data_IF_538426744723
#
_entry.id   IF_538426744723
#
_cell.length_a   1.000
_cell.length_b   1.000
_cell.length_c   1.000
_cell.angle_alpha   90.00
_cell.angle_beta   90.00
_cell.angle_gamma   90.00
#
_symmetry.space_group_name_H-M   'P 1'
#
loop_
_entity.id
_entity.type
_entity.pdbx_description
1 polymer ?
#
# COMPACT_ATOMS: atom_id res chain seq x y z
N UNK A 1 -39.55 16.77 38.08
CA UNK A 1 -38.26 17.38 37.12
C UNK A 1 -37.47 16.42 35.99
N UNK A 2 -38.21 16.59 35.08
CA UNK A 2 -38.15 16.09 33.76
C UNK A 2 -36.70 16.36 33.06
N UNK A 3 -35.67 15.63 33.61
CA UNK A 3 -34.61 16.15 32.06
C UNK A 3 -34.79 15.50 31.05
N UNK A 4 -34.77 16.84 30.48
CA UNK A 4 -35.65 17.12 28.76
C UNK A 4 -33.68 16.66 28.29
N UNK A 5 -33.73 15.40 27.46
CA UNK A 5 -33.01 15.07 27.28
C UNK A 5 -32.36 16.18 26.21
N UNK A 6 -31.06 16.18 26.13
CA UNK A 6 -30.22 17.43 25.34
C UNK A 6 -30.73 16.98 23.88
N UNK A 7 -31.49 17.33 23.24
CA UNK A 7 -31.50 17.32 21.59
C UNK A 7 -30.59 17.88 20.62
N UNK A 8 -29.38 16.96 20.60
CA UNK A 8 -28.06 16.99 19.89
C UNK A 8 -28.65 17.37 18.65
N UNK A 9 -30.21 17.04 17.80
CA UNK A 9 -30.37 16.85 16.55
C UNK A 9 -30.29 18.14 15.89
N UNK A 10 -30.83 19.25 17.13
CA UNK A 10 -30.92 21.12 17.18
C UNK A 10 -29.49 21.87 17.20
N UNK A 11 -28.33 21.51 17.34
CA UNK A 11 -26.92 21.62 17.12
C UNK A 11 -26.59 22.69 16.43
N UNK A 12 -26.36 24.30 16.60
CA UNK A 12 -25.26 25.10 15.96
C UNK A 12 -24.44 24.40 14.60
N UNK A 13 -25.12 24.90 14.02
CA UNK A 13 -23.77 24.70 12.63
C UNK A 13 -22.55 24.63 12.39
N UNK A 14 -21.76 25.90 13.50
CA UNK A 14 -20.53 26.34 13.66
C UNK A 14 -20.35 24.46 14.30
N UNK A 15 -20.86 24.41 15.35
CA UNK A 15 -20.34 23.17 16.31
C UNK A 15 -20.57 21.92 15.71
N UNK A 16 -21.64 21.43 14.83
CA UNK A 16 -21.47 20.67 14.07
C UNK A 16 -20.53 20.35 13.12
N UNK A 17 -20.06 21.71 12.06
CA UNK A 17 -18.69 21.60 11.73
C UNK A 17 -17.59 21.37 12.37
N UNK A 18 -17.22 21.81 13.54
CA UNK A 18 -15.80 21.84 14.41
C UNK A 18 -15.87 20.13 14.71
N UNK A 19 -17.14 19.88 15.17
CA UNK A 19 -16.71 17.75 15.08
C UNK A 19 -16.73 17.45 14.20
N UNK A 20 -17.23 17.73 12.85
CA UNK A 20 -16.67 17.23 11.89
C UNK A 20 -15.48 17.17 11.12
N UNK A 21 -14.56 18.40 11.73
CA UNK A 21 -13.72 18.79 11.61
C UNK A 21 -12.14 18.00 12.30
N UNK A 22 -12.88 17.58 13.43
CA UNK A 22 -12.15 17.01 14.15
C UNK A 22 -11.96 15.13 13.42
N UNK A 23 -13.31 14.60 13.11
CA UNK A 23 -13.12 13.29 12.64
C UNK A 23 -11.81 13.54 11.44
N UNK A 24 -11.83 14.51 10.73
CA UNK A 24 -11.08 14.52 9.56
C UNK A 24 -9.72 14.69 10.32
N UNK A 25 -9.19 15.47 10.82
CA UNK A 25 -8.31 15.54 11.45
C UNK A 25 -7.50 14.53 11.71
N UNK A 26 -7.92 14.07 12.49
CA UNK A 26 -7.58 12.65 12.78
C UNK A 26 -7.66 11.17 11.95
N UNK A 27 -8.27 11.49 10.96
CA UNK A 27 -8.11 10.87 9.94
C UNK A 27 -9.07 9.74 10.04
N UNK A 28 -10.33 9.78 10.78
CA UNK A 28 -11.27 8.74 10.98
C UNK A 28 -12.41 8.74 10.21
N UNK A 29 -12.21 8.81 8.76
CA UNK A 29 -13.28 9.25 7.90
C UNK A 29 -14.78 8.42 8.01
N UNK A 30 -14.40 6.93 8.79
CA UNK A 30 -15.52 6.24 8.68
C UNK A 30 -16.74 7.30 9.75
N UNK A 31 -15.75 7.71 10.79
CA UNK A 31 -16.64 8.42 12.10
C UNK A 31 -17.29 9.44 11.47
N UNK A 32 -16.24 10.07 10.70
CA UNK A 32 -17.29 11.24 9.27
C UNK A 32 -18.18 11.23 8.57
N UNK A 33 -18.28 10.15 8.15
CA UNK A 33 -19.53 9.27 7.58
C UNK A 33 -20.54 8.43 8.19
N UNK A 34 -19.99 8.21 9.13
CA UNK A 34 -21.15 8.05 10.19
C UNK A 34 -21.95 8.81 11.24
N UNK A 35 -20.90 10.39 11.38
CA UNK A 35 -21.62 11.25 11.52
C UNK A 35 -22.56 12.06 10.90
N UNK A 36 -22.43 12.04 9.32
CA UNK A 36 -22.96 12.56 8.52
C UNK A 36 -24.40 11.76 8.22
N UNK A 37 -24.92 10.54 8.73
CA UNK A 37 -25.52 9.52 8.57
C UNK A 37 -26.84 10.02 9.46
N UNK A 38 -26.66 10.67 10.60
CA UNK A 38 -27.43 10.32 12.12
C UNK A 38 -28.76 11.48 11.36
N UNK A 39 -28.52 12.32 10.57
CA UNK A 39 -29.95 13.04 9.87
C UNK A 39 -29.85 14.26 8.88
N UNK A 40 -30.67 14.39 8.17
CA UNK A 40 -30.77 15.21 7.24
C UNK A 40 -29.93 16.48 7.46
N UNK A 41 -30.12 17.18 8.67
CA UNK A 41 -29.40 18.98 8.91
C UNK A 41 -27.88 18.46 9.08
N UNK A 42 -27.59 17.33 9.89
CA UNK A 42 -26.60 17.27 10.00
C UNK A 42 -25.32 16.59 8.68
N UNK A 43 -26.38 16.06 7.52
CA UNK A 43 -25.53 15.73 6.51
C UNK A 43 -25.04 17.18 5.60
N UNK A 44 -26.03 17.83 5.47
CA UNK A 44 -26.46 19.10 4.59
C UNK A 44 -25.47 20.45 5.31
N UNK A 45 -25.19 20.37 6.68
CA UNK A 45 -24.44 21.30 7.32
C UNK A 45 -22.73 21.25 6.99
N UNK A 46 -22.64 19.58 6.67
CA UNK A 46 -21.12 19.26 6.70
C UNK A 46 -20.71 19.52 5.27
N UNK A 47 -19.66 19.70 4.78
CA UNK A 47 -18.74 19.17 3.46
C UNK A 47 -19.02 17.51 3.10
N UNK A 48 -19.64 18.05 1.74
CA UNK A 48 -19.94 16.80 0.95
C UNK A 48 -18.79 15.98 0.36
N UNK A 49 -18.32 14.99 0.72
CA UNK A 49 -17.12 14.33 0.42
C UNK A 49 -17.29 13.97 -1.26
N UNK A 50 -18.61 13.59 -1.86
CA UNK A 50 -18.77 13.08 -3.25
C UNK A 50 -18.41 13.95 -4.05
N UNK A 51 -18.44 15.08 -4.08
CA UNK A 51 -17.66 16.16 -4.89
C UNK A 51 -16.77 17.03 -4.88
N UNK A 52 -15.96 16.36 -4.01
CA UNK A 52 -14.45 17.17 -3.36
C UNK A 52 -13.17 16.24 -3.43
N UNK A 53 -12.09 16.62 -4.41
CA UNK A 53 -10.78 15.89 -4.31
C UNK A 53 -9.95 16.27 -2.92
N UNK A 54 -11.00 16.86 -2.07
CA UNK A 54 -9.99 17.13 -0.66
C UNK A 54 -9.40 16.16 -0.10
N UNK A 55 -8.10 16.05 0.48
CA UNK A 55 -7.40 14.78 0.85
C UNK A 55 -7.45 15.00 2.44
N UNK A 56 -8.43 15.96 2.85
CA UNK A 56 -9.20 15.11 4.10
C UNK A 56 -9.92 13.82 4.26
N UNK A 57 -10.48 13.70 3.15
CA UNK A 57 -11.32 12.61 3.14
C UNK A 57 -10.68 11.07 2.83
N UNK A 58 -9.55 11.31 2.60
CA UNK A 58 -8.30 10.20 2.77
C UNK A 58 -8.26 9.36 3.56
N UNK A 59 -8.89 8.01 3.71
CA UNK A 59 -8.78 7.46 4.18
C UNK A 59 -7.82 6.61 4.85
N UNK A 60 -6.54 7.26 5.93
CA UNK A 60 -5.28 6.97 6.34
C UNK A 60 -5.10 5.85 7.27
N UNK A 61 -4.19 4.83 7.04
CA UNK A 61 -4.47 3.67 7.83
C UNK A 61 -5.50 2.79 7.62
N UNK A 62 -6.12 2.97 6.50
CA UNK A 62 -7.03 2.10 6.21
C UNK A 62 -6.43 0.62 5.04
N UNK A 63 -6.57 -0.75 5.32
CA UNK A 63 -5.88 -1.38 4.20
C UNK A 63 -7.03 -2.41 3.46
N UNK A 64 -7.49 -3.00 2.74
CA UNK A 64 -8.70 -3.69 2.12
C UNK A 64 -7.77 -5.02 2.26
N UNK A 65 -8.43 -5.89 3.51
CA UNK A 65 -7.27 -7.23 3.57
C UNK A 65 -8.07 -8.20 2.53
N UNK A 66 -9.25 -7.90 1.74
CA UNK A 66 -9.79 -8.86 0.58
C UNK A 66 -8.41 -9.13 -0.20
N UNK A 67 -7.96 -10.07 -0.51
CA UNK A 67 -7.40 -10.41 -1.46
C UNK A 67 -7.39 -9.87 -3.05
N UNK A 68 -6.85 -9.72 -3.86
CA UNK A 68 -7.42 -8.97 -5.34
C UNK A 68 -7.96 -10.00 -6.10
N UNK A 69 -8.58 -11.57 -5.91
CA UNK A 69 -8.86 -12.65 -6.79
C UNK A 69 -10.40 -12.47 -6.06
N UNK A 70 -10.38 -11.61 -5.22
CA UNK A 70 -12.23 -11.88 -4.14
C UNK A 70 -13.21 -10.71 -5.12
N UNK A 71 -13.72 -11.99 -6.22
CA UNK A 71 -14.98 -11.10 -7.17
C UNK A 71 -16.16 -10.34 -5.64
N UNK A 72 -15.84 -10.51 -4.58
CA UNK A 72 -16.95 -10.40 -4.10
C UNK A 72 -16.92 -8.96 -3.53
N UNK A 73 -18.59 -7.60 -4.25
CA UNK A 73 -18.55 -6.49 -3.31
C UNK A 73 -18.38 -6.47 -2.49
N UNK A 74 -18.14 -6.68 -1.35
CA UNK A 74 -17.75 -6.24 0.07
C UNK A 74 -16.84 -7.24 0.20
N UNK A 75 -16.30 -5.62 0.46
CA UNK A 75 -14.07 -5.42 1.17
C UNK A 75 -15.09 -5.58 2.40
N UNK A 76 -13.45 -5.69 3.41
CA UNK A 76 -13.27 -5.77 4.67
C UNK A 76 -12.08 -4.82 4.57
N UNK A 77 -12.30 -3.63 5.24
CA UNK A 77 -11.16 -2.72 5.61
C UNK A 77 -10.93 -2.58 6.99
N UNK A 78 -9.44 -2.75 6.88
CA UNK A 78 -8.80 -2.40 8.43
C UNK A 78 -8.21 -1.60 8.67
N UNK A 79 -8.43 -0.61 10.55
CA UNK A 79 -7.67 0.30 10.20
C UNK A 79 -6.27 -0.15 11.09
N UNK A 80 -5.19 0.12 10.41
CA UNK A 80 -3.83 -0.73 11.05
C UNK A 80 -3.26 0.30 12.37
N UNK A 81 -3.63 1.42 12.46
CA UNK A 81 -3.61 1.95 13.91
C UNK A 81 -4.34 1.74 15.40
N UNK A 82 -5.47 1.49 14.64
CA UNK A 82 -6.66 1.26 16.05
C UNK A 82 -7.53 0.03 15.89
N UNK A 83 -6.83 -0.93 14.97
CA UNK A 83 -7.49 -2.31 14.52
C UNK A 83 -9.13 -2.49 14.46
N UNK A 84 -9.64 -1.27 13.92
CA UNK A 84 -11.04 -1.03 13.93
C UNK A 84 -11.25 -1.87 12.06
N UNK A 85 -12.39 -2.49 12.35
CA UNK A 85 -13.08 -3.12 11.48
C UNK A 85 -13.89 -2.75 10.44
N UNK A 86 -14.22 -2.38 9.08
CA UNK A 86 -15.32 -2.36 8.61
C UNK A 86 -15.64 -3.09 6.98
N UNK A 87 -16.91 -3.73 7.21
CA UNK A 87 -17.15 -4.44 6.10
C UNK A 87 -18.53 -3.48 5.62
N UNK A 88 -17.78 -3.38 3.80
CA UNK A 88 -18.32 -2.45 3.00
C UNK A 88 -18.88 -2.78 1.38
N UNK A 89 -20.18 -2.77 1.19
CA UNK A 89 -20.79 -3.33 -0.38
C UNK A 89 -19.96 -1.99 -1.08
N UNK A 90 -19.34 -2.04 -2.12
CA UNK A 90 -18.97 -1.18 -2.81
C UNK A 90 -19.68 -2.24 -4.09
N UNK A 91 -21.10 -1.72 -4.61
CA UNK A 91 -21.46 -1.96 -6.15
C UNK A 91 -20.98 -1.77 -7.03
N UNK A 92 -20.38 -0.77 -7.09
CA UNK A 92 -19.01 -0.34 -8.07
C UNK A 92 -18.65 -1.68 -8.60
N UNK A 93 -17.91 -2.49 -7.94
CA UNK A 93 -17.02 -3.77 -7.95
C UNK A 93 -17.93 -4.69 -9.01
N UNK A 94 -18.96 -4.80 -9.44
CA UNK A 94 -19.54 -5.57 -10.39
C UNK A 94 -18.97 -4.90 -11.92
N UNK A 95 -18.29 -3.99 -12.37
CA UNK A 95 -17.98 -3.57 -13.33
C UNK A 95 -16.13 -2.67 -13.38
N UNK A 96 -15.64 -3.02 -11.97
CA UNK A 96 -14.11 -3.30 -12.00
C UNK A 96 -13.43 -3.80 -11.30
N UNK A 97 -12.32 -4.00 -11.86
CA UNK A 97 -11.20 -4.89 -10.71
C UNK A 97 -10.46 -4.14 -10.11
N UNK A 98 -10.58 -4.66 -8.80
CA UNK A 98 -9.12 -3.87 -8.26
C UNK A 98 -7.66 -4.00 -7.99
N UNK A 99 -7.01 -3.35 -9.10
CA UNK A 99 -5.59 -2.95 -8.83
C UNK A 99 -4.49 -3.15 -7.93
N UNK A 100 -4.77 -2.29 -6.82
CA UNK A 100 -4.42 -1.92 -5.34
C UNK A 100 -4.98 -1.73 -4.44
N UNK A 101 -4.79 -1.51 -3.63
CA UNK A 101 -4.90 -0.06 -2.69
C UNK A 101 -3.55 0.65 -2.28
N UNK A 102 -4.02 2.11 -2.67
CA UNK A 102 -2.59 3.00 -2.62
C UNK A 102 -2.84 3.36 -0.76
N UNK A 103 -1.93 3.81 -0.81
CA UNK A 103 -1.43 3.99 0.72
C UNK A 103 -1.95 5.04 1.41
N UNK A 104 -3.08 5.46 1.03
CA UNK A 104 -3.91 6.16 1.46
C UNK A 104 -5.28 5.53 1.82
N UNK A 105 -5.22 4.29 1.71
CA UNK A 105 -6.33 3.54 1.56
C UNK A 105 -7.38 3.90 0.76
N UNK A 106 -7.08 4.12 -0.24
CA UNK A 106 -7.88 4.08 -1.94
C UNK A 106 -7.91 3.05 -3.19
N UNK A 107 -8.74 2.54 -3.23
CA UNK A 107 -8.45 1.74 -4.30
C UNK A 107 -8.70 2.06 -5.62
N UNK A 108 -7.32 1.51 -6.53
CA UNK A 108 -7.08 1.80 -7.68
C UNK A 108 -8.14 0.84 -8.58
N UNK A 109 -8.79 1.34 -9.46
CA UNK A 109 -9.82 0.44 -10.06
C UNK A 109 -9.67 0.22 -11.46
N UNK A 110 -10.12 -0.76 -12.44
CA UNK A 110 -9.69 -1.05 -13.29
C UNK A 110 -10.88 -1.25 -14.77
N UNK A 111 -11.67 -0.68 -15.37
CA UNK A 111 -12.90 -1.75 -16.06
C UNK A 111 -13.03 -3.11 -16.34
N UNK A 112 -13.95 -3.41 -15.96
CA UNK A 112 -13.89 -4.98 -17.11
C UNK A 112 -13.64 -5.32 -18.29
N UNK A 113 -14.11 -3.91 -18.75
CA UNK A 113 -14.51 -3.93 -20.41
C UNK A 113 -13.80 -3.08 -20.96
N UNK A 114 -13.25 -3.35 -22.43
CA UNK A 114 -12.68 -2.53 -22.88
C UNK A 114 -13.41 -0.73 -23.15
N UNK A 115 -12.65 0.16 -22.89
CA UNK A 115 -11.14 0.35 -22.93
C UNK A 115 -10.61 0.31 -22.04
N UNK A 116 -11.23 -0.62 -20.60
CA UNK A 116 -10.84 -0.78 -19.09
C UNK A 116 -10.17 0.47 -18.98
N UNK A 117 -10.90 1.80 -18.57
CA UNK A 117 -10.65 2.92 -17.99
C UNK A 117 -10.20 2.74 -16.59
N UNK A 118 -9.35 3.65 -16.27
CA UNK A 118 -8.65 3.89 -14.94
C UNK A 118 -9.51 4.51 -13.95
N UNK A 119 -9.94 4.28 -12.59
CA UNK A 119 -10.28 5.17 -11.98
C UNK A 119 -9.46 4.97 -9.94
N UNK A 120 -9.95 6.19 -9.62
CA UNK A 120 -9.54 5.89 -8.30
C UNK A 120 -9.95 5.98 -7.21
N UNK A 121 -11.20 5.16 -6.32
CA UNK A 121 -12.25 4.88 -5.69
C UNK A 121 -11.81 5.28 -4.51
N UNK A 122 -12.28 6.65 -3.30
CA UNK A 122 -12.27 6.29 -2.02
C UNK A 122 -13.41 5.51 -1.69
N UNK A 123 -13.34 4.13 -1.24
CA UNK A 123 -14.05 3.66 -0.60
C UNK A 123 -15.54 3.93 -0.03
N UNK A 124 -14.80 4.71 1.13
CA UNK A 124 -15.90 5.44 2.35
C UNK A 124 -16.72 6.41 2.04
N UNK A 125 -16.00 7.30 0.79
CA UNK A 125 -17.42 8.60 0.52
C UNK A 125 -17.83 7.97 -0.58
N UNK A 126 -17.56 6.84 -1.50
CA UNK A 126 -17.80 6.56 -3.03
C UNK A 126 -17.29 7.71 -4.13
N UNK A 127 -16.57 8.97 -3.71
CA UNK A 127 -15.19 9.82 -4.46
C UNK A 127 -14.65 8.97 -5.61
N UNK A 128 -15.05 9.56 -6.91
CA UNK A 128 -13.80 8.77 -7.84
C UNK A 128 -13.43 9.58 -8.96
N UNK A 129 -11.95 9.22 -8.95
CA UNK A 129 -11.57 9.94 -9.68
C UNK A 129 -11.01 9.46 -11.13
N UNK A 130 -11.57 9.84 -11.88
CA UNK A 130 -11.58 9.27 -13.78
C UNK A 130 -9.86 9.65 -13.93
N UNK A 131 -9.39 8.24 -14.52
CA UNK A 131 -8.31 8.87 -15.65
C UNK A 131 -8.45 8.99 -17.26
N UNK A 132 -8.30 9.54 -17.80
CA UNK A 132 -9.35 9.72 -19.28
C UNK A 132 -8.04 9.21 -20.08
N UNK A 133 -6.43 8.88 -19.61
CA UNK A 133 -5.76 8.01 -20.60
C UNK A 133 -5.74 6.85 -20.39
N UNK A 134 -5.54 6.28 -21.58
CA UNK A 134 -5.73 4.77 -21.77
C UNK A 134 -4.91 4.07 -21.03
N UNK A 135 -5.14 2.74 -20.43
CA UNK A 135 -4.38 2.05 -19.56
C UNK A 135 -3.39 1.66 -20.99
N UNK A 136 -2.14 1.18 -20.04
CA UNK A 136 -0.87 0.60 -20.14
C UNK A 136 -1.77 -0.33 -21.54
N UNK A 137 -0.86 -0.41 -23.28
CA UNK A 137 -1.11 -1.86 -23.79
C UNK A 137 -0.65 -3.57 -22.83
N UNK A 138 0.21 -2.91 -22.37
CA UNK A 138 1.12 -4.31 -21.38
C UNK A 138 0.15 -4.43 -20.27
N UNK A 139 0.61 -5.67 -19.42
CA UNK A 139 0.17 -6.13 -18.30
C UNK A 139 0.57 -5.31 -16.82
N UNK A 140 -0.70 -4.62 -16.37
CA UNK A 140 -0.39 -3.60 -15.20
C UNK A 140 -0.23 -4.66 -13.94
N UNK A 141 1.23 -4.45 -13.03
CA UNK A 141 1.18 -5.30 -12.14
C UNK A 141 0.84 -4.97 -10.78
N UNK A 142 0.84 -3.43 -10.69
CA UNK A 142 0.35 -2.49 -9.47
C UNK A 142 0.44 -0.94 -9.94
N UNK A 143 -0.16 -0.51 -9.20
CA UNK A 143 -0.85 0.89 -9.54
C UNK A 143 -0.57 2.17 -8.25
N UNK A 144 -0.04 2.83 -8.21
CA UNK A 144 -0.23 3.94 -7.13
C UNK A 144 -0.68 5.20 -7.03
N UNK A 145 -0.96 6.19 -6.54
CA UNK A 145 -1.62 7.33 -6.68
C UNK A 145 -0.82 8.07 -5.73
N UNK A 146 -0.05 9.45 -6.53
CA UNK A 146 0.45 10.64 -5.84
C UNK A 146 -0.48 11.54 -5.47
N UNK A 147 -0.98 11.43 -4.16
CA UNK A 147 -1.73 12.97 -4.20
C UNK A 147 -1.11 14.21 -4.06
N UNK A 148 -1.45 14.53 -5.27
CA UNK A 148 -0.96 16.19 -5.81
C UNK A 148 -2.27 16.79 -6.05
N UNK A 149 -2.08 17.96 -6.58
CA UNK A 149 -3.17 18.37 -7.01
C UNK A 149 -2.60 19.62 -8.26
N UNK A 150 -2.76 18.47 -9.59
CA UNK A 150 -3.67 17.48 -9.81
C UNK A 150 -2.96 15.87 -9.03
N UNK A 151 -3.48 15.06 -8.81
CA UNK A 151 -3.02 14.08 -8.56
C UNK A 151 -2.71 12.76 -10.09
N UNK A 152 -1.61 12.16 -9.59
CA UNK A 152 -0.97 11.62 -10.43
C UNK A 152 -1.32 9.82 -10.40
N UNK A 153 -1.98 9.08 -11.15
CA UNK A 153 -1.47 7.40 -11.20
C UNK A 153 -0.34 7.15 -11.77
N UNK A 154 0.15 5.76 -11.08
CA UNK A 154 1.58 5.52 -11.89
C UNK A 154 1.19 4.14 -12.10
N UNK A 155 1.44 3.61 -13.36
CA UNK A 155 1.10 1.93 -13.38
C UNK A 155 2.64 1.43 -13.43
N UNK A 156 2.53 0.12 -12.87
CA UNK A 156 4.26 -0.47 -13.31
C UNK A 156 3.88 -1.56 -13.73
N UNK A 157 4.29 -1.86 -14.86
CA UNK A 157 4.02 -2.93 -16.12
C UNK A 157 4.69 -4.08 -15.73
N UNK A 158 4.79 -5.17 -16.24
CA UNK A 158 5.21 -6.31 -15.96
C UNK A 158 5.26 -7.21 -17.99
N UNK A 159 6.16 -8.13 -17.45
CA UNK A 159 6.49 -8.53 -18.98
C UNK A 159 4.92 -9.62 -19.30
N UNK A 160 4.39 -9.97 -20.46
CA UNK A 160 3.26 -10.44 -20.82
C UNK A 160 3.76 -11.43 -21.79
N UNK A 161 2.96 -12.73 -21.35
CA UNK A 161 2.21 -13.79 -22.58
C UNK A 161 1.54 -13.40 -23.24
N UNK A 162 2.10 -13.30 -24.81
CA UNK A 162 1.03 -13.41 -25.94
C UNK A 162 0.18 -14.66 -25.95
N UNK A 163 -0.94 -14.29 -26.61
CA UNK A 163 -1.54 -15.87 -26.79
C UNK A 163 -0.92 -16.82 -27.65
N UNK A 164 -0.21 -16.35 -28.23
CA UNK A 164 1.26 -17.65 -28.99
C UNK A 164 2.21 -18.08 -27.83
N UNK A 165 1.69 -18.03 -26.69
CA UNK A 165 3.09 -18.12 -25.24
C UNK A 165 4.29 -17.36 -25.48
N UNK A 166 4.09 -16.67 -25.87
CA UNK A 166 5.66 -15.59 -26.38
C UNK A 166 5.58 -15.05 -25.04
N UNK A 167 6.44 -14.70 -24.02
CA UNK A 167 7.03 -13.95 -23.54
C UNK A 167 7.89 -12.80 -23.97
N UNK A 168 6.90 -11.38 -24.19
CA UNK A 168 7.47 -10.22 -24.62
C UNK A 168 8.20 -10.04 -23.33
N UNK A 169 9.78 -9.99 -23.35
CA UNK A 169 10.07 -9.09 -22.11
C UNK A 169 9.83 -7.67 -22.25
N UNK A 170 9.25 -6.93 -21.74
CA UNK A 170 8.75 -5.86 -21.11
C UNK A 170 10.40 -5.25 -21.00
N UNK A 171 10.93 -3.75 -21.46
CA UNK A 171 11.34 -3.04 -20.81
C UNK A 171 10.26 -2.93 -19.49
N UNK A 172 10.41 -2.74 -18.75
CA UNK A 172 9.77 -2.39 -17.25
C UNK A 172 9.68 -1.16 -17.02
N UNK A 173 8.48 -0.61 -17.54
CA UNK A 173 8.15 1.27 -17.90
C UNK A 173 7.38 1.05 -16.66
N UNK A 174 7.43 2.84 -16.05
CA UNK A 174 6.64 3.09 -15.33
C UNK A 174 5.64 4.11 -15.96
N UNK A 175 4.30 4.04 -16.26
CA UNK A 175 3.52 4.59 -17.00
C UNK A 175 3.10 5.83 -16.09
N UNK A 176 2.83 6.80 -16.10
CA UNK A 176 2.02 7.63 -15.34
C UNK A 176 1.12 8.95 -16.20
N UNK A 177 -0.28 9.29 -15.80
CA UNK A 177 -1.08 9.92 -16.00
C UNK A 177 -2.10 11.05 -14.72
N UNK A 178 -1.92 12.28 -14.85
CA UNK A 178 -2.89 12.89 -13.96
C UNK A 178 -4.78 12.96 -14.84
N UNK A 179 -5.51 13.24 -13.96
CA UNK A 179 -6.97 12.70 -14.37
C UNK A 179 -7.46 13.27 -16.21
N UNK A 180 -7.23 14.00 -16.89
CA UNK A 180 -6.79 15.35 -17.60
C UNK A 180 -6.29 14.44 -18.42
N UNK A 181 -4.99 14.19 -18.45
CA UNK A 181 -4.03 13.60 -19.64
C UNK A 181 -4.59 13.08 -20.51
N UNK A 182 -4.94 13.01 -21.76
CA UNK A 182 -5.32 12.62 -22.85
C UNK A 182 -4.01 11.17 -22.96
N UNK A 183 -2.98 10.59 -22.67
CA UNK A 183 -2.49 10.21 -22.81
C UNK A 183 -0.96 9.61 -21.76
N UNK A 184 -0.43 8.57 -21.57
CA UNK A 184 0.03 8.16 -20.65
C UNK A 184 1.82 8.98 -20.95
N UNK A 185 2.15 9.03 -19.95
CA UNK A 185 3.85 9.54 -19.45
C UNK A 185 4.54 8.18 -19.37
N UNK A 186 5.91 8.28 -19.60
CA UNK A 186 6.52 7.31 -20.15
C UNK A 186 7.92 7.47 -18.98
N UNK A 187 8.19 6.71 -17.65
CA UNK A 187 9.64 7.01 -17.25
C UNK A 187 10.48 5.34 -17.49
N UNK A 188 11.55 6.09 -19.04
CA UNK A 188 12.23 4.85 -19.13
C UNK A 188 13.36 4.57 -18.79
N UNK A 189 13.66 5.07 -17.19
CA UNK A 189 15.04 4.82 -16.64
C UNK A 189 14.71 3.36 -15.75
N UNK A 190 15.85 2.14 -16.30
CA UNK A 190 15.29 0.74 -15.55
C UNK A 190 15.95 0.59 -14.12
N UNK A 191 16.63 1.77 -13.48
CA UNK A 191 16.90 1.66 -12.40
C UNK A 191 15.83 1.76 -11.20
N UNK A 192 15.00 3.14 -12.09
CA UNK A 192 13.78 3.68 -11.23
C UNK A 192 12.79 2.73 -10.72
N UNK A 193 12.40 1.62 -11.73
CA UNK A 193 11.35 0.84 -11.69
C UNK A 193 11.45 0.05 -10.34
N UNK A 194 12.16 -0.85 -9.89
CA UNK A 194 12.23 -1.30 -8.55
C UNK A 194 12.19 -0.33 -7.21
N UNK A 195 12.56 1.31 -7.20
CA UNK A 195 12.80 2.55 -6.46
C UNK A 195 11.57 3.27 -6.19
N UNK A 196 11.00 3.36 -7.72
CA UNK A 196 9.75 4.16 -7.38
C UNK A 196 8.71 3.13 -6.84
N UNK A 197 8.42 2.03 -7.82
CA UNK A 197 7.95 0.67 -6.80
C UNK A 197 7.66 0.62 -5.25
N UNK A 198 9.20 0.56 -4.53
CA UNK A 198 9.88 0.93 -3.64
C UNK A 198 9.33 1.72 -2.67
N UNK A 199 9.15 3.01 -3.16
CA UNK A 199 8.70 4.26 -2.62
C UNK A 199 6.72 4.25 -2.57
N UNK A 200 6.31 3.77 -4.14
CA UNK A 200 4.96 3.74 -3.89
C UNK A 200 4.74 2.86 -2.71
N UNK A 201 4.88 1.63 -2.70
CA UNK A 201 4.44 0.70 -1.92
C UNK A 201 4.21 0.80 -0.63
N UNK A 202 5.74 1.87 -0.16
CA UNK A 202 5.99 2.20 1.09
C UNK A 202 5.85 3.48 1.80
N UNK A 203 4.95 4.45 0.72
CA UNK A 203 4.36 5.71 1.83
C UNK A 203 5.26 6.75 1.62
N UNK A 204 6.25 6.58 1.08
CA UNK A 204 7.13 7.49 0.32
C UNK A 204 6.68 8.17 -0.69
N UNK A 205 6.33 9.61 -0.70
CA UNK A 205 5.70 10.35 -1.83
C UNK A 205 7.01 10.53 -2.63
N UNK A 206 6.49 10.70 -4.05
CA UNK A 206 7.42 10.50 -5.02
C UNK A 206 8.00 11.67 -5.54
N UNK A 207 6.80 12.70 -5.33
CA UNK A 207 7.34 14.14 -6.14
C UNK A 207 8.47 15.45 -4.74
N UNK A 208 8.41 15.01 -3.58
CA UNK A 208 9.29 15.20 -2.73
C UNK A 208 10.33 14.69 -2.36
N UNK A 209 11.03 13.80 -2.96
CA UNK A 209 12.09 13.42 -2.32
C UNK A 209 12.84 13.12 -3.14
N UNK A 210 14.21 13.26 -3.08
CA UNK A 210 15.33 12.74 -3.81
C UNK A 210 15.38 11.32 -3.97
N UNK A 211 15.12 11.20 -4.78
CA UNK A 211 15.09 9.47 -5.49
C UNK A 211 16.34 8.85 -5.58
N UNK A 212 17.32 9.92 -5.87
CA UNK A 212 18.67 9.44 -6.06
C UNK A 212 19.18 9.48 -4.87
N UNK A 213 19.41 9.97 -3.72
CA UNK A 213 19.59 10.00 -3.18
C UNK A 213 19.58 9.01 -1.79
N UNK A 214 18.49 8.44 -1.77
CA UNK A 214 17.53 7.35 -1.41
C UNK A 214 17.72 6.29 -1.85
N UNK A 215 17.74 6.19 -3.45
CA UNK A 215 18.62 4.94 -4.42
C UNK A 215 19.92 4.68 -3.61
N UNK A 216 20.65 5.53 -3.72
CA UNK A 216 22.07 5.30 -3.26
C UNK A 216 22.27 4.83 -1.89
N UNK A 217 21.38 4.94 -0.81
CA UNK A 217 21.40 4.42 0.88
C UNK A 217 20.96 3.34 0.53
N UNK A 218 19.57 2.91 -0.75
CA UNK A 218 19.40 1.13 -0.65
C UNK A 218 20.19 0.84 -1.57
N UNK A 219 21.11 0.70 -2.24
CA UNK A 219 22.27 0.48 -3.08
C UNK A 219 23.12 0.05 -2.08
N UNK A 220 23.88 0.94 -1.35
CA UNK A 220 24.57 0.78 0.05
C UNK A 220 24.31 -0.34 0.92
N UNK A 221 23.22 -0.15 1.02
CA UNK A 221 22.78 -1.30 2.15
C UNK A 221 22.48 -3.14 1.53
N UNK A 222 22.14 -3.45 0.22
CA UNK A 222 22.28 -4.24 -0.74
C UNK A 222 23.96 -4.70 -0.77
N UNK A 223 24.52 -3.59 -1.00
CA UNK A 223 26.23 -4.23 -0.91
C UNK A 223 26.42 -4.83 0.13
N UNK A 224 26.49 -3.82 1.43
CA UNK A 224 26.36 -4.96 2.33
C UNK A 224 26.31 -6.09 3.12
N UNK A 225 25.20 -6.29 2.80
CA UNK A 225 24.20 -7.30 2.56
C UNK A 225 24.25 -8.82 1.53
N UNK A 226 25.04 -8.46 0.91
CA UNK A 226 25.05 -8.78 -0.72
C UNK A 226 25.11 -10.67 -0.08
N UNK A 227 26.07 -10.56 0.77
CA UNK A 227 26.42 -12.05 0.56
C UNK A 227 25.45 -12.84 1.20
N UNK A 228 24.69 -12.30 2.40
CA UNK A 228 23.20 -12.98 2.94
C UNK A 228 22.14 -13.11 2.66
N UNK A 229 21.94 -12.22 1.24
CA UNK A 229 20.99 -12.05 -0.01
C UNK A 229 21.02 -13.40 -0.62
N UNK A 230 22.41 -13.39 -0.84
CA UNK A 230 22.64 -14.53 -2.10
C UNK A 230 22.01 -16.16 -1.73
N UNK A 231 21.94 -16.55 -0.38
CA UNK A 231 22.14 -17.70 0.08
C UNK A 231 20.31 -18.17 -0.23
N UNK A 232 19.14 -17.30 -0.31
CA UNK A 232 18.29 -18.13 -0.84
C UNK A 232 17.29 -18.23 -1.85
N UNK A 233 18.33 -17.43 -2.83
CA UNK A 233 18.20 -18.02 -4.75
C UNK A 233 18.92 -19.24 -5.16
N UNK A 234 17.93 -20.27 -4.66
CA UNK A 234 18.07 -21.74 -5.61
C UNK A 234 17.56 -22.30 -7.05
N UNK A 235 17.48 -20.75 -7.57
CA UNK A 235 17.67 -21.03 -9.06
C UNK A 235 18.24 -20.02 -9.65
N UNK A 236 18.70 -20.71 -10.79
CA UNK A 236 19.45 -19.20 -11.64
C UNK A 236 20.88 -18.69 -11.87
N UNK A 237 21.43 -19.55 -11.44
CA UNK A 237 23.50 -19.00 -11.70
C UNK A 237 23.66 -19.10 -13.72
N UNK A 238 22.90 -17.97 -14.05
CA UNK A 238 23.34 -17.73 -15.71
C UNK A 238 24.11 -16.24 -15.34
N UNK A 239 25.33 -16.26 -15.73
CA UNK A 239 26.15 -15.03 -15.91
C UNK A 239 25.06 -13.34 -15.67
N UNK A 240 24.43 -13.16 -15.05
CA UNK A 240 23.91 -11.87 -14.43
C UNK A 240 24.88 -10.44 -15.34
N UNK A 241 24.25 -10.02 -16.28
CA UNK A 241 24.51 -8.68 -16.45
C UNK A 241 24.02 -7.77 -14.66
N UNK A 242 25.05 -6.13 -14.30
CA UNK A 242 24.18 -5.66 -13.17
C UNK A 242 22.96 -5.09 -13.66
N UNK A 243 22.35 -4.80 -14.76
CA UNK A 243 21.09 -4.67 -14.43
C UNK A 243 19.96 -5.81 -13.86
N UNK A 244 20.52 -6.72 -14.40
CA UNK A 244 19.21 -8.07 -13.96
C UNK A 244 19.34 -8.04 -12.11
N UNK A 245 20.74 -7.94 -11.69
CA UNK A 245 20.80 -7.90 -10.55
C UNK A 245 19.81 -6.69 -9.65
N UNK A 246 19.07 -6.26 -9.84
CA UNK A 246 18.74 -5.07 -8.88
C UNK A 246 17.38 -4.90 -8.68
N UNK A 247 16.45 -5.15 -9.63
CA UNK A 247 15.29 -6.15 -9.31
C UNK A 247 14.98 -7.31 -8.77
N UNK A 248 15.88 -8.32 -9.11
CA UNK A 248 16.24 -9.49 -7.97
C UNK A 248 16.06 -9.42 -6.99
N UNK A 249 17.52 -8.35 -6.17
CA UNK A 249 17.34 -8.15 -5.33
C UNK A 249 16.63 -7.01 -4.44
N UNK A 250 15.78 -6.48 -5.31
CA UNK A 250 15.25 -5.58 -4.24
C UNK A 250 13.84 -6.25 -3.78
N UNK A 251 13.54 -6.98 -5.07
CA UNK A 251 12.32 -7.85 -5.41
C UNK A 251 11.76 -8.62 -3.83
N UNK A 252 11.11 -8.82 -2.76
CA UNK A 252 10.75 -9.41 -2.12
C UNK A 252 11.84 -8.95 -0.83
N UNK A 253 12.95 -8.42 -0.92
CA UNK A 253 13.86 -8.42 -0.10
C UNK A 253 14.00 -7.08 0.51
N UNK A 254 13.65 -6.29 0.02
CA UNK A 254 14.01 -4.75 0.18
C UNK A 254 12.21 -4.31 0.51
N UNK A 255 11.95 -4.08 1.30
CA UNK A 255 10.58 -2.71 2.10
C UNK A 255 10.71 -0.99 2.32
N UNK A 256 10.37 -0.82 2.13
CA UNK A 256 10.14 0.80 2.47
C UNK A 256 8.66 1.05 3.57
N UNK A 257 8.28 1.91 4.55
CA UNK A 257 7.29 2.03 4.79
C UNK A 257 7.40 3.13 6.00
N UNK A 258 6.07 4.21 5.95
CA UNK A 258 6.15 5.06 7.10
C UNK A 258 5.57 4.48 8.38
N UNK A 259 6.39 4.50 9.44
CA UNK A 259 5.49 4.78 10.84
C UNK A 259 5.81 5.74 11.60
N UNK A 260 4.69 6.66 12.22
CA UNK A 260 4.58 7.92 12.96
C UNK A 260 5.64 8.75 12.54
N UNK A 261 5.43 9.13 11.26
CA UNK A 261 6.78 10.33 10.71
C UNK A 261 7.94 9.72 10.34
N UNK A 262 8.49 8.22 10.64
CA UNK A 262 9.37 8.28 10.26
C UNK A 262 9.74 6.79 9.21
N UNK A 263 10.05 6.77 8.32
CA UNK A 263 10.92 6.33 7.11
C UNK A 263 11.73 5.36 7.79
N UNK A 264 11.13 3.33 7.42
CA UNK A 264 11.51 2.70 7.79
C UNK A 264 12.02 1.90 6.57
N UNK A 265 13.30 1.41 6.40
CA UNK A 265 13.94 0.69 5.15
C UNK A 265 14.06 -0.88 5.94
N UNK A 266 13.32 -1.41 5.54
CA UNK A 266 13.61 -2.86 6.28
C UNK A 266 14.31 -4.26 4.85
N UNK A 267 15.31 -4.76 5.42
CA UNK A 267 15.87 -5.64 4.71
C UNK A 267 15.57 -7.24 4.98
N UNK A 268 14.92 -7.97 4.24
CA UNK A 268 14.89 -9.34 4.76
C UNK A 268 16.15 -10.15 4.16
N UNK A 269 16.49 -11.13 5.44
CA UNK A 269 17.96 -11.37 4.69
C UNK A 269 17.22 -12.95 4.61
N UNK A 270 18.61 -13.82 4.54
CA UNK A 270 18.49 -15.65 4.62
C UNK A 270 18.15 -15.82 6.24
N UNK A 271 18.15 -15.05 6.89
CA UNK A 271 18.20 -15.85 8.12
C UNK A 271 17.49 -14.24 9.07
N UNK A 272 16.75 -13.99 8.91
CA UNK A 272 16.15 -12.70 9.75
C UNK A 272 16.03 -11.50 8.94
N UNK A 273 15.95 -10.69 9.87
CA UNK A 273 15.67 -9.18 8.94
C UNK A 273 16.27 -8.08 9.69
N UNK A 274 16.73 -7.04 9.00
CA UNK A 274 17.21 -5.77 9.80
C UNK A 274 16.65 -4.73 9.46
N UNK A 275 16.69 -3.63 10.30
CA UNK A 275 15.59 -2.26 10.06
C UNK A 275 16.65 -1.38 9.99
N UNK A 276 16.35 -0.26 9.29
CA UNK A 276 17.06 0.96 9.32
C UNK A 276 15.91 2.12 8.89
N UNK A 277 16.26 2.81 9.80
CA UNK A 277 15.39 4.50 10.34
C UNK A 277 16.13 5.19 8.57
N UNK A 278 15.56 5.93 7.98
CA UNK A 278 16.09 6.81 7.26
C UNK A 278 15.57 7.87 7.53
N UNK A 279 17.00 9.07 7.80
CA UNK A 279 16.33 10.06 7.99
C UNK A 279 16.34 11.26 7.45
N UNK A 280 15.13 11.70 6.75
CA UNK A 280 14.81 12.25 5.26
C UNK A 280 15.35 13.49 4.77
N UNK A 281 16.07 14.63 5.87
CA UNK A 281 16.70 15.96 5.89
C UNK A 281 18.62 15.50 5.74
N UNK A 282 18.68 14.48 5.72
CA UNK A 282 20.20 14.23 5.24
C UNK A 282 20.54 12.53 4.47
N UNK A 283 19.44 11.95 4.78
CA UNK A 283 19.50 10.84 4.16
C UNK A 283 20.71 9.49 4.97
N UNK A 284 21.14 9.99 6.40
CA UNK A 284 21.34 8.97 7.28
C UNK A 284 20.89 8.15 7.68
N UNK A 285 21.34 6.98 7.50
CA UNK A 285 20.83 5.47 7.88
C UNK A 285 21.28 5.52 9.20
N UNK A 286 20.20 4.55 9.68
CA UNK A 286 20.75 4.55 11.23
C UNK A 286 19.43 2.88 11.69
N UNK A 287 20.32 1.97 12.52
CA UNK A 287 20.05 0.61 12.72
C UNK A 287 19.10 0.35 13.50
N UNK A 288 17.74 -0.23 13.02
CA UNK A 288 16.83 0.17 14.66
C UNK A 288 16.56 -1.42 14.58
N UNK A 289 16.53 -1.89 16.79
CA UNK A 289 16.42 -2.97 17.05
C UNK A 289 14.97 -2.81 17.88
N UNK A 290 14.53 -1.76 17.75
CA UNK A 290 13.16 -1.55 18.51
C UNK A 290 12.48 -0.58 18.07
N UNK A 291 10.94 -0.52 17.27
CA UNK A 291 10.17 -0.27 16.78
C UNK A 291 9.04 -0.04 17.50
N UNK A 292 9.11 -0.47 18.44
CA UNK A 292 7.84 0.15 19.86
C UNK A 292 7.17 -0.73 19.49
N UNK A 293 5.69 -0.25 19.38
CA UNK A 293 4.56 -0.86 19.41
C UNK A 293 4.01 -1.46 18.11
N UNK A 294 4.54 -1.14 17.04
CA UNK A 294 4.47 -1.18 15.21
C UNK A 294 5.10 -3.23 15.35
N UNK A 295 4.60 -3.40 14.98
CA UNK A 295 4.33 -4.96 14.12
C UNK A 295 4.53 -4.79 12.23
N UNK A 296 5.35 -5.56 11.47
CA UNK A 296 5.83 -4.60 10.28
C UNK A 296 5.40 -6.57 9.60
N UNK A 297 4.57 -6.25 8.69
CA UNK A 297 4.12 -7.57 7.44
C UNK A 297 4.71 -7.51 6.42
N UNK A 298 5.64 -8.68 5.37
CA UNK A 298 6.12 -8.24 4.30
C UNK A 298 5.43 -9.28 3.42
N UNK A 299 5.18 -8.73 2.36
CA UNK A 299 4.87 -9.64 1.35
C UNK A 299 5.99 -10.08 0.70
N UNK A 300 5.29 -11.14 -0.95
CA UNK A 300 6.90 -11.32 -1.66
C UNK A 300 6.98 -10.66 -2.77
N UNK A 301 6.24 -9.27 -2.75
CA UNK A 301 6.52 -9.24 -3.84
C UNK A 301 6.77 -6.46 -3.98
N UNK A 302 7.11 -6.79 -2.20
CA UNK A 302 7.54 -5.42 -1.67
C UNK A 302 6.49 -4.53 -1.21
N UNK A 303 4.99 -4.78 -0.79
CA UNK A 303 4.84 -4.50 0.08
C UNK A 303 4.66 -4.45 1.38
N UNK A 304 4.25 -4.31 1.98
CA UNK A 304 4.36 -4.06 3.52
C UNK A 304 3.29 -3.34 4.41
N UNK A 305 3.19 -3.55 5.30
CA UNK A 305 2.05 -3.18 6.07
C UNK A 305 2.51 -3.10 8.08
N UNK A 306 2.67 -1.79 8.41
CA UNK A 306 3.03 -1.70 9.63
C UNK A 306 1.44 -1.39 10.42
N UNK A 307 1.09 -2.14 11.49
CA UNK A 307 0.24 -1.97 12.23
C UNK A 307 0.54 -1.73 13.84
N UNK A 308 -0.45 -1.41 14.66
CA UNK A 308 -0.33 -1.17 15.97
C UNK A 308 -0.39 -2.22 16.53
N UNK A 309 0.21 -3.46 17.40
CA UNK A 309 0.35 -4.80 17.36
C UNK A 309 -0.52 -4.66 19.47
N UNK A 310 -0.60 -3.67 19.79
CA UNK A 310 -1.24 -3.51 21.02
C UNK A 310 -3.20 -4.00 20.16
N UNK A 311 -3.71 -3.81 19.22
CA UNK A 311 -4.73 -3.50 18.53
C UNK A 311 -5.19 -4.88 18.11
N UNK A 312 -4.13 -6.03 17.98
CA UNK A 312 -4.38 -7.13 17.30
C UNK A 312 -3.85 -8.39 18.04
N UNK A 313 -4.64 -9.51 18.91
CA UNK A 313 -4.40 -9.86 20.02
C UNK A 313 -3.17 -11.13 19.66
N UNK A 314 -3.38 -11.40 18.28
CA UNK A 314 -1.81 -12.50 18.18
C UNK A 314 -0.66 -11.72 17.55
N UNK A 315 -0.44 -10.46 17.80
CA UNK A 315 0.78 -9.64 17.42
C UNK A 315 1.59 -9.47 18.03
N UNK A 316 2.75 -9.66 17.78
CA UNK A 316 3.65 -9.06 18.86
C UNK A 316 4.37 -7.65 18.64
N UNK A 317 4.63 -6.76 19.32
CA UNK A 317 5.05 -5.64 19.10
C UNK A 317 7.06 -5.80 18.65
N UNK A 318 7.29 -4.98 17.92
CA UNK A 318 8.59 -5.06 17.48
C UNK A 318 8.89 -6.14 16.52
N UNK A 319 8.16 -6.96 16.17
CA UNK A 319 8.64 -8.01 15.32
C UNK A 319 8.14 -7.80 13.89
N UNK A 320 8.71 -8.60 12.98
CA UNK A 320 8.27 -8.59 11.58
C UNK A 320 8.50 -9.68 11.27
N UNK A 321 6.93 -10.07 10.55
CA UNK A 321 6.21 -11.17 10.14
C UNK A 321 6.64 -11.08 8.28
N UNK A 322 6.95 -12.20 7.74
CA UNK A 322 7.30 -12.84 6.45
C UNK A 322 7.15 -13.85 6.06
N UNK A 323 6.42 -13.95 4.58
CA UNK A 323 6.58 -15.35 4.19
C UNK A 323 8.07 -16.25 3.57
N UNK A 324 8.57 -17.89 4.20
CA UNK A 324 9.38 -18.46 3.44
C UNK A 324 8.69 -19.39 2.66
N UNK A 325 9.47 -19.82 1.81
CA UNK A 325 8.78 -20.97 1.31
C UNK A 325 9.97 -22.32 1.96
N UNK A 326 9.71 -23.35 1.88
CA UNK A 326 10.51 -24.41 1.87
C UNK A 326 10.27 -25.66 0.99
N UNK A 327 11.45 -26.10 0.05
CA UNK A 327 11.37 -27.14 -1.40
C UNK A 327 10.06 -26.50 -1.93
N UNK A 328 9.88 -25.73 -2.46
CA UNK A 328 8.85 -25.46 -3.37
C UNK A 328 7.73 -25.77 -3.37
N UNK A 329 6.85 -26.10 -2.34
CA UNK A 329 5.47 -27.14 -2.23
C UNK A 329 4.89 -26.54 -1.42
N UNK A 330 5.70 -25.97 0.10
CA UNK A 330 4.70 -25.35 1.13
C UNK A 330 5.16 -24.04 1.48
N UNK A 331 4.82 -22.78 1.74
CA UNK A 331 4.74 -21.45 2.09
C UNK A 331 4.42 -21.41 3.36
N UNK A 332 5.63 -20.51 4.46
CA UNK A 332 5.32 -20.85 6.16
C UNK A 332 5.04 -19.21 6.16
N UNK A 333 4.99 -19.12 7.63
CA UNK A 333 4.95 -17.49 7.91
C UNK A 333 6.04 -17.81 9.17
N UNK A 334 6.96 -16.36 9.12
CA UNK A 334 7.93 -16.83 9.72
C UNK A 334 7.71 -15.40 10.71
N UNK A 335 7.86 -14.70 11.96
CA UNK A 335 8.13 -13.94 12.64
C UNK A 335 9.30 -13.63 13.21
N UNK A 336 10.35 -12.60 12.96
CA UNK A 336 11.24 -12.25 13.56
C UNK A 336 11.21 -11.04 14.45
N UNK A 337 11.89 -11.27 15.28
CA UNK A 337 11.99 -10.09 17.17
C UNK A 337 13.19 -9.80 16.74
N UNK A 338 13.14 -8.29 16.38
CA UNK A 338 14.51 -7.21 16.08
C UNK A 338 15.18 -7.11 17.49
N UNK A 339 14.54 -7.59 18.83
CA UNK A 339 15.57 -7.08 19.56
C UNK A 339 16.08 -8.92 20.51
N UNK A 340 15.56 -9.88 20.07
CA UNK A 340 16.09 -10.99 20.32
C UNK A 340 17.02 -11.77 19.32
N UNK A 341 16.89 -11.08 18.06
CA UNK A 341 17.01 -11.49 17.18
C UNK A 341 16.74 -12.94 16.35
N UNK A 342 15.90 -13.02 17.12
CA UNK A 342 15.18 -14.62 16.96
C UNK A 342 13.89 -14.73 15.90
N UNK A 343 14.13 -15.54 14.85
CA UNK A 343 13.41 -16.26 14.08
C UNK A 343 12.45 -17.30 14.48
N UNK A 344 11.01 -17.17 14.77
CA UNK A 344 10.37 -18.12 14.78
C UNK A 344 9.21 -18.69 14.00
N UNK A 345 8.86 -19.56 13.97
CA UNK A 345 7.33 -19.97 12.98
C UNK A 345 6.24 -19.77 13.94
N UNK A 346 5.16 -19.10 12.79
CA UNK A 346 3.73 -18.93 13.21
C UNK A 346 3.27 -19.35 12.70
N UNK A 347 1.63 -19.66 13.29
CA UNK A 347 0.37 -20.81 12.81
C UNK A 347 -0.04 -20.22 11.38
N UNK A 348 -0.93 -20.71 10.63
CA UNK A 348 -1.49 -20.27 9.68
C UNK A 348 -2.53 -19.39 9.52
N UNK A 349 -3.01 -18.58 10.28
CA UNK A 349 -3.90 -18.00 11.00
C UNK A 349 -3.45 -16.43 10.36
N UNK A 350 -2.10 -16.22 10.15
CA UNK A 350 -1.71 -15.02 9.25
C UNK A 350 -1.58 -14.90 7.95
N UNK A 351 -2.13 -15.97 7.16
CA UNK A 351 -1.55 -15.94 5.91
C UNK A 351 -2.87 -14.66 5.30
N UNK A 352 -3.94 -14.76 5.90
CA UNK A 352 -4.73 -13.71 4.93
C UNK A 352 -4.57 -12.38 5.71
N UNK A 353 -3.24 -11.89 6.20
CA UNK A 353 -2.74 -10.91 5.96
C UNK A 353 -1.97 -10.42 5.35
N UNK A 354 -1.21 -11.79 4.38
CA UNK A 354 -0.19 -11.26 3.54
C UNK A 354 -0.27 -11.75 1.97
N UNK A 355 -2.04 -12.87 2.04
CA UNK A 355 -2.41 -12.99 0.88
C UNK A 355 -3.09 -12.57 0.21
N UNK A 356 -2.31 -12.04 -0.55
CA UNK A 356 -2.45 -11.89 -1.99
C UNK A 356 -3.35 -10.56 -2.32
N UNK A 357 -2.33 -9.29 -2.49
CA UNK A 357 -3.25 -8.42 -3.31
C UNK A 357 -2.40 -8.51 -4.97
N UNK A 358 -2.15 -9.72 -5.34
CA UNK A 358 -2.79 -9.86 -6.83
C UNK A 358 -2.63 -11.20 -7.27
N UNK A 359 -3.70 -11.97 -7.70
CA UNK A 359 -3.69 -12.59 -8.52
C UNK A 359 -2.56 -13.38 -9.28
N UNK A 360 -2.88 -15.08 -8.47
CA UNK A 360 -2.87 -16.39 -9.23
C UNK A 360 -3.89 -16.32 -10.29
N UNK A 361 -3.77 -16.38 -11.82
CA UNK A 361 -4.53 -16.86 -12.52
C UNK A 361 -4.72 -15.42 -13.65
N UNK A 362 -4.27 -15.23 -14.30
CA UNK A 362 -4.12 -15.58 -15.72
C UNK A 362 -2.56 -15.04 -16.68
#
# INVERSE_FOLDING_TARGET
>A
MEFLAADWSSLPADLLNRIADRFLATSDVDYYMDFRAVCRRWRSTTQDPKNSPDPRFHPRHWVNINGASCRSNTRLLVNTATGRTLRQELGLLRHFNIISTTTDGLLALMDCTPPHNTCVLNPFTGYLIRFMAQRPGELVEYAALESGSPPTIFFFCKDYMDDNWVIHESSRKVYMAQPDSESLAIYEDRCAFPLIRLAASGIYTIGGADLGSLTRRIFDLMRFYMADLAEISDNDYTIMSDEKSLWKLCVGRCFLTESAGKVLIIMKLAHGVVVYRLHTHNYKLEHVEDIGNCAIFLDLYCWCLCVNADKFPSVHANCVYYQKSRLAVANYMCMYNLKSEREERVDEKFEHLLLDQRLSRL
#
